data_IF_883736564704
#
_entry.id   IF_883736564704
#
_cell.length_a   1.000
_cell.length_b   1.000
_cell.length_c   1.000
_cell.angle_alpha   90.00
_cell.angle_beta   90.00
_cell.angle_gamma   90.00
#
_symmetry.space_group_name_H-M   'P 1'
#
loop_
_entity.id
_entity.type
_entity.pdbx_description
1 polymer ?
#
# COMPACT_ATOMS: atom_id res chain seq x y z
N UNK A 1 -10.82 19.37 23.52
CA UNK A 1 -10.54 18.91 22.05
C UNK A 1 -10.68 17.47 21.96
N UNK A 2 -11.51 17.34 21.12
CA UNK A 2 -12.02 15.52 20.87
C UNK A 2 -10.58 15.24 19.95
N UNK A 3 -10.39 14.16 20.36
CA UNK A 3 -9.29 13.24 19.90
C UNK A 3 -9.94 12.95 18.54
N UNK A 4 -9.82 13.53 17.14
CA UNK A 4 -10.05 13.10 16.26
C UNK A 4 -9.22 11.84 15.80
N UNK A 5 -10.12 10.66 15.67
CA UNK A 5 -9.68 8.98 15.34
C UNK A 5 -10.05 9.21 13.59
N UNK A 6 -9.31 8.62 13.00
CA UNK A 6 -9.66 8.28 11.54
C UNK A 6 -9.28 7.05 11.23
N UNK A 7 -10.21 6.19 10.71
CA UNK A 7 -9.97 4.94 10.15
C UNK A 7 -9.34 4.66 8.61
N UNK A 8 -7.84 4.12 8.62
CA UNK A 8 -7.20 3.88 7.25
C UNK A 8 -7.74 2.44 6.93
N UNK A 9 -7.81 2.02 5.38
CA UNK A 9 -8.10 0.87 4.95
C UNK A 9 -7.09 0.83 3.75
N UNK A 10 -6.11 0.29 3.69
CA UNK A 10 -4.90 -0.18 2.93
C UNK A 10 -5.29 -1.52 1.91
N UNK A 11 -4.54 -1.56 0.68
CA UNK A 11 -4.13 -2.86 -0.02
C UNK A 11 -2.91 -2.45 -1.16
N UNK A 12 -2.77 -3.39 -1.95
CA UNK A 12 -1.43 -3.86 -2.61
C UNK A 12 -1.99 -4.75 -3.40
N UNK A 13 -1.29 -4.38 -4.72
CA UNK A 13 -1.72 -6.08 -5.84
C UNK A 13 -0.61 -5.90 -6.75
N UNK A 14 -0.89 -6.71 -7.21
CA UNK A 14 0.97 -6.82 -8.22
C UNK A 14 0.60 -8.13 -9.18
N UNK A 15 0.61 -7.41 -10.63
CA UNK A 15 0.88 -9.05 -11.70
C UNK A 15 2.68 -9.66 -11.67
N UNK A 16 2.49 -10.55 -11.13
CA UNK A 16 4.02 -11.04 -10.83
C UNK A 16 4.92 -11.09 -11.87
N UNK A 17 4.40 -11.76 -13.05
CA UNK A 17 5.16 -11.53 -14.30
C UNK A 17 5.46 -10.26 -14.85
N UNK A 18 4.54 -9.37 -15.02
CA UNK A 18 4.87 -8.08 -15.82
C UNK A 18 5.69 -6.86 -14.73
N UNK A 19 5.58 -7.52 -13.28
CA UNK A 19 6.46 -6.61 -12.40
C UNK A 19 5.23 -4.97 -12.77
N UNK A 20 4.08 -5.19 -13.07
CA UNK A 20 3.16 -4.14 -12.62
C UNK A 20 2.43 -4.18 -11.30
N UNK A 21 2.48 -3.28 -10.31
CA UNK A 21 1.33 -3.12 -9.06
C UNK A 21 0.50 -2.08 -8.95
N UNK A 22 -0.53 -2.17 -8.31
CA UNK A 22 -1.08 -1.31 -7.64
C UNK A 22 -1.21 -1.22 -6.13
N UNK A 23 -1.45 -0.09 -5.85
CA UNK A 23 -1.86 0.32 -4.41
C UNK A 23 -3.22 1.45 -4.47
N UNK A 24 -4.25 0.73 -3.27
CA UNK A 24 -5.16 1.71 -3.04
C UNK A 24 -5.21 1.74 -1.41
N UNK A 25 -5.88 3.16 -1.17
CA UNK A 25 -6.04 3.80 0.39
C UNK A 25 -7.26 4.25 0.42
N UNK A 26 -8.42 3.88 1.72
CA UNK A 26 -9.56 4.47 1.87
C UNK A 26 -9.42 4.86 3.37
N UNK A 27 -9.37 6.50 3.03
CA UNK A 27 -9.28 7.39 4.70
C UNK A 27 -10.66 7.84 4.94
N UNK A 28 -11.33 7.08 6.27
CA UNK A 28 -12.74 7.86 6.46
C UNK A 28 -12.39 8.96 7.95
N UNK A 29 -12.98 9.88 7.72
CA UNK A 29 -12.38 11.11 8.35
C UNK A 29 -13.81 11.48 8.67
N UNK A 30 -14.42 11.27 10.43
CA UNK A 30 -15.95 11.80 10.51
C UNK A 30 -17.08 11.29 9.22
N UNK A 31 -17.57 12.12 8.52
CA UNK A 31 -18.98 11.62 7.42
C UNK A 31 -17.67 11.87 6.31
N UNK A 32 -16.61 12.23 6.01
CA UNK A 32 -16.01 12.32 4.22
C UNK A 32 -15.06 11.11 4.35
N UNK A 33 -14.70 10.48 2.84
CA UNK A 33 -14.26 9.77 2.44
C UNK A 33 -13.31 10.27 1.00
N UNK A 34 -12.06 9.69 1.78
CA UNK A 34 -10.82 10.15 0.56
C UNK A 34 -10.22 8.86 0.12
N UNK A 35 -10.08 8.64 -1.22
CA UNK A 35 -9.79 7.46 -2.03
C UNK A 35 -8.56 7.75 -2.42
N UNK A 36 -7.05 7.29 -2.13
CA UNK A 36 -5.66 7.16 -2.85
C UNK A 36 -5.39 6.08 -3.52
N UNK A 37 -4.94 6.16 -4.39
CA UNK A 37 -4.62 5.35 -5.76
C UNK A 37 -3.62 5.64 -6.25
N UNK A 38 -2.63 4.75 -6.70
CA UNK A 38 -1.35 4.76 -7.58
C UNK A 38 -1.19 3.34 -7.85
N UNK A 39 -0.18 3.55 -9.55
CA UNK A 39 0.07 2.04 -10.32
C UNK A 39 2.03 2.71 -10.26
N UNK A 40 2.94 1.78 -9.90
CA UNK A 40 4.31 1.14 -10.15
C UNK A 40 4.31 0.05 -11.05
N UNK A 41 5.39 0.42 -11.90
CA UNK A 41 6.58 -0.85 -12.49
C UNK A 41 7.58 -1.09 -11.81
N UNK A 42 7.73 -2.29 -12.05
CA UNK A 42 8.72 -3.06 -11.63
C UNK A 42 8.77 -3.41 -9.76
N UNK A 43 7.60 -3.74 -9.68
CA UNK A 43 7.30 -3.64 -8.17
C UNK A 43 6.72 -5.05 -7.78
N UNK A 44 6.68 -5.33 -6.64
CA UNK A 44 5.88 -6.50 -6.17
C UNK A 44 4.96 -6.40 -5.20
N UNK A 45 4.08 -7.69 -4.76
CA UNK A 45 2.64 -7.41 -3.99
C UNK A 45 3.61 -6.53 -2.26
N UNK A 46 4.29 -6.99 -1.62
CA UNK A 46 4.91 -6.45 -0.49
C UNK A 46 5.18 -5.29 -0.36
N UNK A 47 5.92 -4.38 -1.75
CA UNK A 47 6.02 -2.88 -2.11
C UNK A 47 4.54 -2.28 -2.00
N UNK A 48 3.43 -3.05 -2.82
CA UNK A 48 2.24 -2.23 -2.89
C UNK A 48 1.87 -2.09 -1.85
N UNK A 49 1.42 -3.07 -0.77
CA UNK A 49 1.17 -2.95 0.54
C UNK A 49 1.60 -1.88 1.13
N UNK A 50 2.64 -1.87 1.48
CA UNK A 50 3.63 -0.77 2.05
C UNK A 50 3.54 0.46 1.56
N UNK A 51 3.71 0.75 -0.01
CA UNK A 51 3.41 2.00 -0.61
C UNK A 51 1.86 2.71 -0.24
N UNK A 52 0.83 1.95 -0.32
CA UNK A 52 -0.37 2.35 -0.09
C UNK A 52 -0.64 2.88 1.95
N UNK A 53 0.66 2.22 2.56
CA UNK A 53 0.20 2.62 3.82
C UNK A 53 1.27 3.95 3.94
N UNK A 54 2.04 3.93 3.24
CA UNK A 54 3.13 5.11 3.33
C UNK A 54 2.53 6.33 2.87
N UNK A 55 1.63 6.23 1.62
CA UNK A 55 0.73 6.85 0.98
C UNK A 55 -0.21 7.88 1.68
N UNK A 56 -0.82 7.18 2.25
CA UNK A 56 -1.97 7.52 3.00
C UNK A 56 -1.36 8.55 4.39
N UNK A 57 -0.31 7.50 5.23
CA UNK A 57 -0.22 8.25 6.19
C UNK A 57 0.57 9.75 5.68
N UNK A 58 1.39 9.42 4.67
CA UNK A 58 2.01 10.98 3.94
C UNK A 58 0.70 12.03 3.55
N UNK A 59 -0.24 11.90 3.28
CA UNK A 59 -1.29 12.37 2.99
C UNK A 59 -1.98 12.95 4.36
N UNK A 60 -2.36 12.16 5.40
CA UNK A 60 -2.93 12.23 6.92
C UNK A 60 -1.54 13.79 7.22
N UNK A 61 -0.47 13.62 6.84
CA UNK A 61 0.21 14.18 7.52
C UNK A 61 0.49 15.45 7.11
N UNK A 62 0.38 15.88 5.68
CA UNK A 62 0.76 16.97 5.22
C UNK A 62 -0.81 17.29 4.66
N UNK A 63 -2.43 17.21 5.13
CA UNK A 63 -3.75 17.66 4.72
C UNK A 63 -4.68 17.26 5.98
N UNK A 64 -4.36 16.56 6.74
CA UNK A 64 -4.98 16.76 7.88
C UNK A 64 -3.89 16.81 9.38
N UNK A 65 -3.97 18.58 9.28
CA UNK A 65 -3.08 18.62 10.55
C UNK A 65 -3.99 18.33 12.23
N UNK A 66 -3.49 18.06 12.88
CA UNK A 66 -3.93 17.60 14.33
C UNK A 66 -4.68 16.44 14.29
N UNK A 67 -4.37 15.58 13.43
CA UNK A 67 -4.89 13.97 13.69
C UNK A 67 -4.04 13.66 13.98
N UNK A 68 -4.11 12.39 15.56
CA UNK A 68 -2.53 11.56 15.86
C UNK A 68 -2.96 10.63 15.67
N UNK A 69 -4.38 10.04 16.25
CA UNK A 69 -4.94 8.80 16.45
C UNK A 69 -5.45 8.17 14.79
N UNK A 70 -4.80 6.88 14.75
CA UNK A 70 -4.93 6.22 12.91
C UNK A 70 -5.54 4.84 13.50
N UNK A 71 -6.73 4.19 13.23
CA UNK A 71 -7.01 2.75 13.05
C UNK A 71 -6.42 2.54 11.27
N UNK A 72 -5.05 1.79 11.18
CA UNK A 72 -4.72 1.45 10.20
C UNK A 72 -4.96 -0.25 10.08
N UNK A 73 -6.11 -0.46 9.04
CA UNK A 73 -6.53 -1.61 8.77
C UNK A 73 -6.31 -2.04 7.45
N UNK A 74 -5.99 -3.35 7.20
CA UNK A 74 -4.59 -3.79 6.10
C UNK A 74 -5.23 -5.45 6.66
N UNK A 75 -4.87 -6.45 5.03
CA UNK A 75 -4.73 -7.70 5.36
C UNK A 75 -3.18 -7.97 5.24
N UNK A 76 -2.69 -7.29 5.14
CA UNK A 76 -1.04 -7.33 4.36
C UNK A 76 -0.42 -8.21 6.16
N UNK A 77 -0.23 -9.58 6.09
CA UNK A 77 0.74 -9.67 7.57
C UNK A 77 2.09 -9.31 7.22
N UNK A 78 2.66 -8.56 6.22
CA UNK A 78 3.79 -8.30 6.30
C UNK A 78 4.04 -7.14 6.93
N UNK A 79 2.56 -5.96 6.54
CA UNK A 79 2.58 -4.79 7.18
C UNK A 79 2.24 -4.75 8.50
N UNK A 80 1.59 -5.75 9.01
CA UNK A 80 1.32 -6.10 10.76
C UNK A 80 2.18 -6.11 11.46
N UNK A 81 3.19 -6.96 10.97
CA UNK A 81 4.45 -7.71 11.77
C UNK A 81 5.50 -6.90 11.76
N UNK A 82 5.56 -5.21 11.33
CA UNK A 82 6.70 -4.18 11.46
C UNK A 82 7.07 -3.90 12.47
N UNK A 83 5.70 -3.29 13.19
CA UNK A 83 5.61 -2.32 14.38
C UNK A 83 6.48 -3.17 15.61
N UNK A 84 5.87 -4.32 15.64
CA UNK A 84 7.23 -5.74 16.85
C UNK A 84 8.38 -5.94 16.10
N UNK A 85 9.00 -5.35 15.12
CA UNK A 85 10.30 -5.97 14.31
C UNK A 85 11.04 -4.65 14.92
N UNK A 86 10.51 -3.43 15.05
CA UNK A 86 10.89 -2.07 14.67
C UNK A 86 12.52 -2.03 15.19
N UNK A 87 12.03 -2.54 16.87
CA UNK A 87 13.52 -2.11 17.83
C UNK A 87 14.52 -3.07 17.07
N UNK A 88 14.01 -4.49 16.98
CA UNK A 88 15.29 -5.52 16.16
C UNK A 88 16.16 -4.81 14.99
N UNK A 89 14.94 -4.43 13.89
CA UNK A 89 15.76 -3.95 12.88
C UNK A 89 16.64 -3.02 12.61
N UNK A 90 15.87 -1.82 14.11
CA UNK A 90 16.84 -0.44 14.25
C UNK A 90 18.35 -1.09 14.65
N UNK A 91 17.93 -1.80 15.67
CA UNK A 91 19.31 -2.36 16.21
C UNK A 91 20.45 -3.15 15.50
N UNK A 92 20.06 -3.76 14.19
CA UNK A 92 20.08 -4.35 13.15
C UNK A 92 20.88 -3.68 12.14
N UNK A 93 20.59 -2.48 12.24
CA UNK A 93 21.16 -1.25 10.85
C UNK A 93 20.21 -2.01 9.57
N UNK A 94 19.11 -2.36 10.09
CA UNK A 94 18.26 -3.16 8.69
C UNK A 94 18.63 -3.67 7.79
N UNK A 95 19.84 -4.55 8.44
CA UNK A 95 20.55 -5.88 7.77
C UNK A 95 20.20 -7.69 8.31
N UNK A 96 19.99 -8.37 7.49
CA UNK A 96 20.19 -9.93 7.90
C UNK A 96 21.20 -9.95 8.49
N UNK A 97 20.81 -11.33 9.13
CA UNK A 97 22.14 -12.09 9.67
C UNK A 97 23.69 -12.23 8.94
N UNK A 98 23.30 -12.50 7.11
CA UNK A 98 24.42 -12.41 6.46
C UNK A 98 25.57 -10.94 6.10
N UNK A 99 24.57 -9.65 6.97
CA UNK A 99 24.97 -8.41 6.48
C UNK A 99 24.23 -7.97 5.73
N UNK A 100 23.66 -8.30 5.06
CA UNK A 100 22.61 -7.72 3.62
C UNK A 100 21.43 -6.85 3.88
N UNK A 101 20.88 -6.19 3.19
CA UNK A 101 19.78 -5.25 3.60
C UNK A 101 18.57 -5.76 3.80
N UNK A 102 17.73 -5.74 4.72
CA UNK A 102 16.19 -6.56 4.53
C UNK A 102 15.58 -6.12 3.54
N UNK A 103 14.49 -7.11 2.85
CA UNK A 103 13.74 -6.37 1.45
C UNK A 103 13.27 -5.50 2.15
N UNK A 104 12.88 -4.78 0.76
CA UNK A 104 12.39 -3.39 0.62
C UNK A 104 12.76 -2.47 2.24
N UNK A 105 13.84 -2.22 2.36
CA UNK A 105 14.55 -1.81 3.57
C UNK A 105 14.19 0.44 3.40
N UNK A 106 13.83 0.66 2.13
CA UNK A 106 13.79 1.90 1.35
C UNK A 106 12.11 2.41 2.03
N UNK A 107 11.38 1.42 1.91
CA UNK A 107 9.89 1.93 2.43
C UNK A 107 9.68 1.52 3.79
N UNK A 108 10.43 0.28 4.19
CA UNK A 108 10.36 0.16 6.03
C UNK A 108 10.80 1.09 6.76
N UNK A 109 12.10 1.93 6.43
CA UNK A 109 12.30 2.93 6.78
C UNK A 109 11.73 4.36 6.95
N UNK A 110 10.60 4.67 5.37
CA UNK A 110 10.07 5.51 5.25
C UNK A 110 9.18 5.02 6.35
N UNK A 111 8.38 4.58 6.41
CA UNK A 111 6.82 3.63 7.23
C UNK A 111 7.10 3.90 8.82
N UNK A 112 8.60 3.96 9.24
CA UNK A 112 8.82 4.13 10.67
C UNK A 112 8.93 5.33 11.13
N UNK A 113 9.81 6.37 10.16
CA UNK A 113 9.78 7.54 10.22
C UNK A 113 8.47 8.14 10.04
N UNK A 114 7.38 7.97 9.08
CA UNK A 114 6.39 9.17 9.19
C UNK A 114 5.31 7.95 10.82
N UNK A 115 5.94 6.64 10.98
CA UNK A 115 4.75 6.39 12.13
C UNK A 115 5.31 7.43 13.36
N UNK A 116 6.34 7.69 13.44
CA UNK A 116 6.75 8.67 14.78
C UNK A 116 5.78 10.20 14.92
N UNK A 117 5.22 10.53 13.74
CA UNK A 117 4.06 11.53 14.40
C UNK A 117 2.22 11.14 14.41
N UNK A 118 2.19 9.88 14.81
CA UNK A 118 1.59 9.37 14.90
C UNK A 118 1.23 8.06 16.02
N UNK A 119 0.13 8.18 16.41
CA UNK A 119 -0.51 7.25 17.47
C UNK A 119 -1.43 5.88 16.38
N UNK A 120 -0.84 4.72 16.00
CA UNK A 120 -1.30 4.24 15.10
C UNK A 120 -1.72 2.71 15.43
N UNK A 121 -3.00 2.13 15.54
CA UNK A 121 -2.98 0.82 16.32
C UNK A 121 -3.52 -0.24 14.84
N UNK A 122 -2.33 -1.08 14.42
CA UNK A 122 -2.44 -2.24 13.19
C UNK A 122 -3.17 -2.88 13.19
N UNK A 123 -4.45 -2.88 12.93
CA UNK A 123 -5.78 -3.62 12.79
C UNK A 123 -5.67 -4.96 11.57
N UNK A 124 -5.23 -5.97 11.57
CA UNK A 124 -5.47 -7.02 11.00
C UNK A 124 -6.51 -7.43 10.66
N UNK A 125 -6.85 -8.16 9.73
CA UNK A 125 -8.07 -8.80 9.17
C UNK A 125 -8.10 -9.64 8.06
N UNK A 126 -9.17 -10.25 8.18
CA UNK A 126 -8.95 -11.57 7.61
C UNK A 126 -9.48 -11.11 5.88
N UNK A 127 -8.44 -11.91 5.27
CA UNK A 127 -8.50 -11.59 3.69
C UNK A 127 -10.61 -12.64 3.61
N UNK A 128 -10.88 -11.87 2.28
CA UNK A 128 -12.27 -12.38 1.49
C UNK A 128 -13.27 -12.70 3.06
N UNK A 129 -13.03 -11.69 3.75
CA UNK A 129 -14.60 -11.74 4.55
C UNK A 129 -16.03 -11.91 3.71
N UNK A 130 -16.75 -12.47 3.64
CA UNK A 130 -18.32 -12.80 2.79
C UNK A 130 -18.58 -11.30 3.65
N UNK A 131 -19.65 -11.00 2.09
CA UNK A 131 -20.47 -9.65 2.12
C UNK A 131 -21.37 -9.58 4.01
N UNK A 132 -20.83 -9.13 4.96
CA UNK A 132 -22.08 -8.44 5.59
C UNK A 132 -22.51 -7.21 5.02
N UNK A 133 -23.87 -6.81 5.88
CA UNK A 133 -24.50 -5.37 5.72
C UNK A 133 -23.63 -4.65 5.71
N UNK A 134 -22.87 -4.74 6.34
CA UNK A 134 -22.02 -3.12 6.43
C UNK A 134 -20.78 -3.12 5.24
N UNK A 135 -21.00 -1.58 4.89
CA UNK A 135 -19.80 -1.16 3.86
C UNK A 135 -18.62 -2.09 4.43
N UNK A 136 -17.80 -2.59 3.39
CA UNK A 136 -16.12 -3.50 4.21
C UNK A 136 -15.57 -2.89 2.95
N UNK A 137 -14.82 -1.79 3.37
CA UNK A 137 -13.68 -0.32 2.76
C UNK A 137 -12.29 -1.73 2.74
N UNK A 138 -12.04 -2.71 3.07
CA UNK A 138 -10.84 -3.49 2.72
C UNK A 138 -11.86 -4.15 1.20
N UNK A 139 -12.45 -4.55 0.99
CA UNK A 139 -13.05 -4.93 -0.17
C UNK A 139 -13.30 -4.06 -1.59
N UNK A 140 -13.29 -2.69 -0.86
CA UNK A 140 -13.22 -1.71 -2.04
C UNK A 140 -11.59 -1.26 -2.28
N UNK A 141 -10.50 -1.19 -1.80
CA UNK A 141 -9.09 -1.54 -1.59
C UNK A 141 -8.46 -2.45 -2.42
N UNK A 142 -9.40 -3.61 -2.16
CA UNK A 142 -8.86 -4.92 -2.85
C UNK A 142 -8.98 -4.80 -4.42
N UNK A 143 -10.37 -4.62 -4.89
CA UNK A 143 -11.04 -4.27 -5.88
C UNK A 143 -10.46 -3.22 -6.89
N UNK A 144 -9.96 -2.00 -6.08
CA UNK A 144 -9.54 -0.78 -6.73
C UNK A 144 -8.33 -1.59 -6.90
N UNK A 145 -7.26 -1.91 -6.56
CA UNK A 145 -5.76 -2.81 -6.88
C UNK A 145 -6.12 -3.57 -7.97
N UNK A 146 -7.05 -4.36 -7.72
CA UNK A 146 -7.19 -5.71 -9.14
C UNK A 146 -7.45 -4.80 -10.14
N UNK A 147 -8.18 -4.43 -10.28
CA UNK A 147 -8.37 -3.30 -11.57
C UNK A 147 -7.50 -2.70 -12.06
N UNK A 148 -7.41 -1.81 -11.28
CA UNK A 148 -5.65 -1.11 -11.90
C UNK A 148 -4.67 -1.85 -12.65
N UNK A 149 -4.30 -2.87 -11.71
CA UNK A 149 -3.38 -3.84 -11.91
C UNK A 149 -3.73 -4.22 -13.56
N UNK A 150 -5.28 -4.87 -13.83
CA UNK A 150 -5.43 -5.72 -14.93
C UNK A 150 -5.53 -4.36 -16.13
N UNK A 151 -6.18 -3.27 -15.72
CA UNK A 151 -5.87 -1.92 -16.99
C UNK A 151 -4.30 -2.13 -17.17
N UNK A 152 -3.76 -1.09 -16.74
CA UNK A 152 -2.25 -1.27 -16.36
C UNK A 152 -1.43 -2.41 -17.67
N UNK A 153 -1.91 -3.78 -16.85
CA UNK A 153 -1.28 -4.75 -17.47
C UNK A 153 -1.86 -5.21 -19.28
N UNK A 154 -3.56 -4.42 -19.37
CA UNK A 154 -3.73 -4.69 -20.87
C UNK A 154 -2.84 -3.38 -21.44
N UNK A 155 -2.45 -2.52 -21.15
CA UNK A 155 -2.13 -1.23 -21.43
C UNK A 155 -0.94 -1.58 -22.08
N UNK A 156 -0.08 -2.36 -21.13
CA UNK A 156 1.10 -2.96 -21.60
C UNK A 156 1.61 -3.91 -22.74
N UNK A 157 0.42 -4.66 -22.78
CA UNK A 157 0.44 -5.59 -23.92
C UNK A 157 -0.11 -4.94 -25.53
N UNK A 158 -1.08 -3.66 -25.56
CA UNK A 158 -0.97 -3.17 -26.40
C UNK A 158 0.27 -2.50 -27.24
N UNK A 159 0.62 -1.92 -26.35
CA UNK A 159 1.91 -1.00 -27.14
C UNK A 159 3.19 -1.73 -27.14
N UNK A 160 3.07 -2.81 -26.66
CA UNK A 160 4.20 -3.99 -27.09
C UNK A 160 3.72 -4.53 -28.45
N UNK A 161 2.97 -5.00 -29.03
CA UNK A 161 2.38 -5.46 -29.90
C UNK A 161 2.09 -4.45 -31.19
N UNK A 162 1.54 -3.09 -30.99
CA UNK A 162 1.98 -1.66 -31.52
C UNK A 162 3.47 -1.77 -31.88
N UNK A 163 4.21 -1.64 -30.72
CA UNK A 163 5.94 -1.76 -31.76
C UNK A 163 6.30 -2.78 -32.52
N UNK A 164 5.78 -3.56 -32.29
CA UNK A 164 6.54 -4.99 -33.15
C UNK A 164 5.45 -4.79 -34.29
N UNK A 165 4.57 -4.45 -34.67
CA UNK A 165 3.98 -4.36 -36.05
C UNK A 165 4.93 -3.02 -36.78
N UNK A 166 5.19 -1.92 -36.34
CA UNK A 166 5.95 -0.81 -36.67
C UNK A 166 7.16 -1.49 -37.27
N UNK A 167 7.74 -2.38 -36.71
CA UNK A 167 9.06 -2.74 -36.64
C UNK A 167 9.36 -4.02 -37.95
N UNK A 168 7.81 -4.12 -38.44
CA UNK A 168 7.99 -5.12 -39.81
C UNK A 168 7.51 -4.51 -40.87
N UNK A 169 6.82 -3.51 -40.80
CA UNK A 169 6.04 -2.48 -41.86
C UNK A 169 7.18 -1.44 -42.54
N UNK A 170 8.22 -1.63 -41.41
CA UNK A 170 9.96 -0.37 -42.19
C UNK A 170 10.66 -1.39 -42.96
N UNK A 171 10.89 -2.46 -43.29
CA UNK A 171 11.79 -3.06 -44.53
C UNK A 171 11.33 -2.97 -45.37
#
# INVERSE_FOLDING_TARGET
>A
MAMSFITIYTDGSCHTQLKIGAWAAVILIANDKKILTGTVINTTHQRMELTAVIEALSYVQHHLPGVININLVTDSQYVIGLPERRQKLQAASFTTKQGQAIQNVDLVQQLYKLSESFNIDFVKIQAHLKKTSDINYNIEVDKLCRKMVREQASQSVVISAESHLSIVIGQ
#
